data_IF_042890700077
#
_entry.id   IF_042890700077
#
_cell.length_a   1.000
_cell.length_b   1.000
_cell.length_c   1.000
_cell.angle_alpha   90.00
_cell.angle_beta   90.00
_cell.angle_gamma   90.00
#
_symmetry.space_group_name_H-M   'P 1'
#
loop_
_entity.id
_entity.type
_entity.pdbx_description
1 polymer ?
#
# COMPACT_ATOMS: atom_id res chain seq x y z
N UNK A 1 17.76 -17.75 -7.34
CA UNK A 1 18.41 -17.89 -8.65
C UNK A 1 17.31 -17.95 -9.67
N UNK A 2 16.45 -19.67 -9.59
CA UNK A 2 15.35 -19.71 -10.54
C UNK A 2 14.31 -18.53 -10.54
N UNK A 3 14.13 -17.95 -9.33
CA UNK A 3 12.83 -16.43 -9.67
C UNK A 3 13.23 -15.64 -10.41
N UNK A 4 14.79 -15.46 -10.73
CA UNK A 4 15.64 -14.29 -11.79
C UNK A 4 15.23 -14.91 -12.72
N UNK A 5 15.49 -16.03 -12.79
CA UNK A 5 15.46 -16.86 -14.46
C UNK A 5 13.83 -16.67 -14.95
N UNK A 6 12.69 -17.09 -14.31
CA UNK A 6 11.59 -16.83 -14.76
C UNK A 6 11.48 -15.26 -15.20
N UNK A 7 12.02 -14.42 -14.25
CA UNK A 7 12.01 -13.26 -14.55
C UNK A 7 12.43 -12.26 -16.25
N UNK A 8 13.50 -13.76 -16.33
CA UNK A 8 14.17 -13.89 -17.18
C UNK A 8 13.65 -14.42 -18.44
N UNK A 9 13.17 -14.88 -18.22
CA UNK A 9 11.86 -16.25 -19.19
C UNK A 9 11.24 -14.81 -20.00
N UNK A 10 10.24 -14.58 -18.82
CA UNK A 10 9.50 -13.28 -19.20
C UNK A 10 9.67 -11.90 -20.16
N UNK A 11 10.82 -11.30 -19.35
CA UNK A 11 11.74 -10.91 -20.79
C UNK A 11 11.94 -10.90 -22.50
N UNK A 12 12.57 -12.57 -21.91
CA UNK A 12 12.51 -13.11 -23.38
C UNK A 12 11.37 -13.32 -24.12
N UNK A 13 10.43 -13.79 -23.83
CA UNK A 13 9.35 -13.74 -24.20
C UNK A 13 8.89 -12.67 -25.03
N UNK A 14 8.65 -11.51 -24.22
CA UNK A 14 7.79 -10.67 -24.83
C UNK A 14 8.74 -9.91 -26.10
N UNK A 15 9.90 -10.46 -26.46
CA UNK A 15 10.67 -9.82 -27.91
C UNK A 15 10.23 -11.10 -28.97
N UNK A 16 9.22 -11.70 -28.49
CA UNK A 16 8.80 -13.28 -29.41
C UNK A 16 7.34 -12.84 -29.77
N UNK A 17 6.99 -13.89 -30.76
CA UNK A 17 5.68 -14.05 -31.48
C UNK A 17 5.21 -15.72 -30.69
N UNK A 18 4.19 -16.07 -30.95
CA UNK A 18 3.04 -17.30 -30.32
C UNK A 18 4.39 -18.29 -30.48
N UNK A 19 4.86 -18.06 -32.38
CA UNK A 19 5.64 -19.62 -32.29
C UNK A 19 7.26 -19.35 -31.97
N UNK A 20 7.37 -18.39 -30.99
CA UNK A 20 8.80 -18.24 -30.42
C UNK A 20 9.79 -17.72 -30.98
N UNK A 21 9.44 -17.01 -32.54
CA UNK A 21 10.12 -16.40 -33.38
C UNK A 21 10.60 -15.25 -32.75
N UNK A 22 11.55 -14.30 -32.92
CA UNK A 22 11.76 -13.06 -32.26
C UNK A 22 11.11 -12.11 -33.29
N UNK A 23 10.66 -11.10 -32.66
CA UNK A 23 10.07 -10.06 -33.50
C UNK A 23 11.12 -9.10 -34.31
N UNK A 24 10.32 -8.58 -35.16
CA UNK A 24 11.37 -7.62 -36.01
C UNK A 24 11.21 -6.41 -34.85
N UNK A 25 12.42 -5.69 -35.38
CA UNK A 25 13.40 -4.57 -34.40
C UNK A 25 12.30 -3.42 -34.09
N UNK A 26 11.56 -3.17 -35.54
CA UNK A 26 10.21 -1.98 -35.52
C UNK A 26 9.39 -2.58 -34.57
N UNK A 27 8.87 -3.48 -34.68
CA UNK A 27 7.25 -4.07 -33.28
C UNK A 27 8.38 -4.17 -32.09
N UNK A 28 9.77 -4.45 -31.87
CA UNK A 28 9.70 -4.48 -30.32
C UNK A 28 9.72 -2.94 -29.88
N UNK A 29 10.69 -2.27 -30.88
CA UNK A 29 10.71 -0.85 -30.53
C UNK A 29 9.38 -0.27 -30.44
N UNK A 30 8.24 -0.12 -31.31
CA UNK A 30 6.58 0.07 -30.77
C UNK A 30 6.53 -0.72 -29.72
N UNK A 31 6.40 -1.60 -28.76
CA UNK A 31 6.43 -2.59 -27.79
C UNK A 31 6.86 -1.98 -26.71
N UNK A 32 8.39 -0.87 -26.79
CA UNK A 32 9.02 -0.74 -25.45
C UNK A 32 8.44 0.94 -25.17
N UNK A 33 8.21 1.55 -26.40
CA UNK A 33 7.86 3.18 -26.69
C UNK A 33 6.45 3.02 -25.81
N UNK A 34 5.80 1.98 -25.76
CA UNK A 34 4.38 1.75 -25.22
C UNK A 34 4.20 1.86 -23.81
N UNK A 35 3.16 2.76 -23.46
CA UNK A 35 2.30 2.77 -22.18
C UNK A 35 1.82 1.63 -21.74
N UNK A 36 1.25 0.70 -22.50
CA UNK A 36 0.15 -0.15 -22.09
C UNK A 36 0.49 -0.92 -21.40
N UNK A 37 -0.06 -0.94 -20.54
CA UNK A 37 0.42 -2.08 -19.04
C UNK A 37 0.63 -3.74 -19.55
N UNK A 38 -0.04 -3.84 -20.57
CA UNK A 38 -0.38 -5.28 -21.26
C UNK A 38 1.39 -5.72 -22.11
N UNK A 39 1.56 -5.03 -22.60
CA UNK A 39 2.76 -5.05 -23.34
C UNK A 39 4.11 -5.03 -22.57
N UNK A 40 3.88 -5.19 -21.55
CA UNK A 40 5.18 -5.31 -20.24
C UNK A 40 5.45 -7.16 -19.79
N UNK A 41 6.39 -6.92 -20.18
CA UNK A 41 7.05 -8.29 -19.86
C UNK A 41 6.25 -9.21 -18.67
N UNK A 42 5.51 -10.43 -18.95
CA UNK A 42 4.94 -10.56 -18.03
C UNK A 42 5.10 -12.13 -16.86
N UNK A 43 4.77 -12.31 -15.79
CA UNK A 43 5.62 -13.49 -15.81
C UNK A 43 4.71 -14.25 -15.60
N UNK A 44 3.31 -13.76 -15.93
CA UNK A 44 2.28 -14.88 -16.39
C UNK A 44 2.71 -16.33 -17.55
N UNK A 45 3.05 -15.43 -18.66
CA UNK A 45 3.18 -16.07 -19.80
C UNK A 45 4.82 -17.22 -19.97
N UNK A 46 5.57 -16.33 -19.09
CA UNK A 46 6.79 -17.24 -18.31
C UNK A 46 5.90 -18.64 -17.76
N UNK A 47 5.05 -18.63 -16.72
CA UNK A 47 4.46 -19.63 -16.32
C UNK A 47 3.46 -20.81 -17.70
N UNK A 48 3.17 -19.67 -18.15
CA UNK A 48 2.37 -20.41 -19.03
C UNK A 48 2.80 -21.01 -20.38
N UNK A 49 4.41 -20.74 -20.76
CA UNK A 49 5.32 -21.52 -21.64
C UNK A 49 6.20 -22.31 -20.79
N UNK A 50 6.46 -22.28 -19.50
CA UNK A 50 6.88 -23.14 -18.94
C UNK A 50 6.04 -24.67 -18.56
N UNK A 51 4.69 -24.63 -18.76
CA UNK A 51 3.43 -25.75 -18.77
C UNK A 51 3.93 -26.23 -19.92
N UNK A 52 3.87 -25.80 -21.08
CA UNK A 52 3.98 -26.04 -22.59
C UNK A 52 5.46 -26.23 -23.09
N UNK A 53 6.18 -26.25 -22.68
CA UNK A 53 7.61 -26.27 -23.18
C UNK A 53 8.14 -27.46 -23.03
N UNK A 54 8.76 -27.85 -23.94
CA UNK A 54 9.50 -29.51 -23.75
C UNK A 54 10.83 -29.41 -22.71
N UNK A 55 11.02 -30.31 -22.06
CA UNK A 55 12.05 -30.30 -20.50
C UNK A 55 13.62 -29.51 -21.22
N UNK A 56 13.81 -30.29 -22.65
CA UNK A 56 15.37 -29.69 -22.89
C UNK A 56 15.04 -28.70 -23.62
N UNK A 57 13.81 -27.48 -23.68
CA UNK A 57 13.63 -26.21 -24.54
C UNK A 57 15.19 -25.41 -24.05
N UNK A 58 15.83 -24.67 -24.57
CA UNK A 58 17.03 -23.71 -24.29
C UNK A 58 17.00 -22.41 -23.24
N UNK A 59 15.16 -22.48 -23.27
CA UNK A 59 14.95 -21.46 -22.67
C UNK A 59 14.52 -21.63 -20.78
N UNK A 60 14.92 -23.04 -20.54
CA UNK A 60 14.33 -23.45 -19.20
C UNK A 60 15.92 -23.99 -19.27
N UNK A 61 16.80 -23.66 -19.84
CA UNK A 61 18.50 -24.35 -18.96
C UNK A 61 18.98 -23.81 -18.04
N UNK A 62 17.97 -22.44 -17.51
CA UNK A 62 18.75 -21.43 -16.20
C UNK A 62 17.37 -21.93 -15.26
N UNK A 63 16.78 -22.66 -15.43
CA UNK A 63 15.94 -23.26 -14.34
C UNK A 63 16.90 -24.38 -13.57
N UNK A 64 16.99 -24.81 -12.06
CA UNK A 64 16.48 -25.89 -11.48
C UNK A 64 16.05 -27.10 -11.84
N UNK A 65 16.13 -28.26 -11.97
CA UNK A 65 14.74 -29.33 -12.15
C UNK A 65 13.70 -28.66 -11.06
N UNK A 66 14.53 -28.65 -9.81
CA UNK A 66 13.37 -28.17 -8.36
C UNK A 66 12.51 -26.80 -8.88
N UNK A 67 13.22 -25.76 -9.33
CA UNK A 67 12.47 -24.72 -9.58
C UNK A 67 11.79 -24.90 -10.63
N UNK A 68 12.10 -25.81 -11.74
CA UNK A 68 11.16 -25.80 -13.01
C UNK A 68 9.83 -26.74 -12.34
N UNK A 69 9.66 -28.03 -12.04
CA UNK A 69 8.76 -28.81 -11.15
C UNK A 69 8.04 -27.79 -10.61
N UNK A 70 8.62 -26.41 -9.57
CA UNK A 70 7.89 -25.65 -8.57
C UNK A 70 6.64 -24.72 -9.84
N UNK A 71 7.74 -24.20 -10.69
CA UNK A 71 6.67 -23.40 -11.45
C UNK A 71 5.95 -23.98 -12.62
N UNK A 72 6.00 -25.18 -13.03
CA UNK A 72 4.92 -26.09 -13.88
C UNK A 72 3.57 -26.47 -12.17
N UNK A 73 4.11 -26.82 -11.26
CA UNK A 73 3.23 -26.79 -10.26
C UNK A 73 2.44 -25.99 -10.11
N UNK A 74 2.85 -24.18 -10.14
CA UNK A 74 2.71 -22.98 -9.83
C UNK A 74 1.73 -22.13 -11.08
N UNK A 75 2.32 -22.71 -12.31
CA UNK A 75 1.22 -22.04 -13.53
C UNK A 75 0.14 -23.26 -13.54
N UNK A 76 0.32 -24.59 -13.17
CA UNK A 76 -1.02 -25.47 -13.61
C UNK A 76 -1.94 -24.68 -12.87
N UNK A 77 -1.74 -24.30 -11.33
CA UNK A 77 -2.38 -23.94 -10.59
C UNK A 77 -3.39 -22.62 -11.04
N UNK A 78 -2.53 -21.49 -11.36
CA UNK A 78 -3.06 -20.45 -11.47
C UNK A 78 -3.69 -20.35 -12.70
N UNK A 79 -3.72 -20.84 -13.70
CA UNK A 79 -4.18 -21.71 -15.19
C UNK A 79 -5.56 -22.38 -14.61
N UNK A 80 -5.77 -23.30 -13.43
CA UNK A 80 -6.91 -24.22 -13.40
C UNK A 80 -8.16 -22.89 -12.67
N UNK A 81 -7.19 -21.91 -11.55
CA UNK A 81 -7.89 -20.78 -11.10
C UNK A 81 -8.48 -19.73 -12.14
N UNK A 82 -7.52 -19.81 -13.62
CA UNK A 82 -7.98 -18.42 -13.91
C UNK A 82 -9.11 -19.16 -15.26
N UNK A 83 -9.29 -20.54 -15.27
CA UNK A 83 -10.53 -21.19 -15.98
C UNK A 83 -11.90 -20.69 -15.33
N UNK A 84 -11.97 -20.61 -13.68
CA UNK A 84 -13.19 -20.31 -13.07
C UNK A 84 -13.15 -19.00 -12.65
N UNK A 85 -12.63 -17.81 -13.19
CA UNK A 85 -12.85 -16.65 -13.31
C UNK A 85 -14.09 -16.18 -13.94
N UNK A 86 -14.88 -16.92 -14.01
CA UNK A 86 -16.29 -16.82 -14.69
C UNK A 86 -17.37 -17.32 -13.23
N UNK A 87 -16.88 -17.61 -12.33
CA UNK A 87 -17.71 -17.88 -11.48
C UNK A 87 -18.35 -16.52 -10.52
N UNK A 88 -18.82 -16.78 -9.53
CA UNK A 88 -19.54 -15.42 -9.08
C UNK A 88 -18.35 -15.13 -7.79
N UNK A 89 -17.86 -13.69 -7.60
CA UNK A 89 -17.19 -12.95 -6.71
C UNK A 89 -17.07 -14.02 -6.06
N UNK A 90 -17.70 -14.66 -5.04
CA UNK A 90 -17.68 -14.64 -3.28
C UNK A 90 -17.16 -16.01 -3.72
N UNK A 91 -17.64 -16.88 -4.63
CA UNK A 91 -17.57 -18.74 -4.59
C UNK A 91 -16.21 -17.79 -5.52
N UNK A 92 -15.35 -17.68 -6.28
CA UNK A 92 -13.99 -17.50 -6.46
C UNK A 92 -13.20 -17.27 -5.99
N UNK A 93 -13.46 -16.52 -4.56
CA UNK A 93 -12.62 -15.75 -3.60
C UNK A 93 -12.33 -16.80 -2.97
N UNK A 94 -13.37 -17.78 -2.52
CA UNK A 94 -13.70 -18.93 -1.78
C UNK A 94 -12.90 -20.26 -1.97
N UNK A 95 -13.01 -20.82 -3.25
CA UNK A 95 -12.23 -21.11 -4.64
C UNK A 95 -10.96 -20.84 -4.02
N UNK A 96 -10.27 -19.60 -4.40
CA UNK A 96 -8.80 -19.02 -4.09
C UNK A 96 -8.18 -19.50 -2.66
N UNK A 97 -9.27 -19.18 -1.82
CA UNK A 97 -8.77 -19.05 -0.32
C UNK A 97 -8.57 -20.92 -0.11
N UNK A 98 -9.11 -21.58 -0.73
CA UNK A 98 -9.00 -22.98 -0.92
C UNK A 98 -7.85 -23.94 -1.18
N UNK A 99 -7.92 -23.45 -2.43
CA UNK A 99 -6.61 -23.76 -3.30
C UNK A 99 -5.67 -23.76 -2.87
N UNK A 100 -5.35 -22.60 -2.10
CA UNK A 100 -4.18 -21.34 -1.61
C UNK A 100 -4.05 -21.85 -0.13
N UNK A 101 -5.06 -22.96 0.62
CA UNK A 101 -5.05 -23.47 2.26
C UNK A 101 -4.85 -22.50 2.60
N UNK A 102 -5.63 -20.87 2.50
CA UNK A 102 -5.02 -20.01 3.32
C UNK A 102 -5.86 -20.30 4.43
N UNK A 103 -7.11 -21.04 4.76
CA UNK A 103 -7.90 -20.93 5.54
C UNK A 103 -7.07 -22.20 6.70
N UNK A 104 -6.68 -23.21 6.49
CA UNK A 104 -5.05 -24.06 6.81
C UNK A 104 -4.26 -23.40 7.32
N UNK A 105 -3.26 -22.52 6.70
CA UNK A 105 -2.27 -22.59 7.31
C UNK A 105 -2.76 -21.24 8.01
N UNK A 106 -4.01 -20.19 8.18
CA UNK A 106 -3.94 -19.30 9.14
C UNK A 106 -4.54 -20.49 10.40
N UNK A 107 -5.32 -21.39 10.41
CA UNK A 107 -5.66 -22.14 11.67
C UNK A 107 -4.77 -22.95 12.55
N UNK A 108 -3.67 -23.29 11.76
CA UNK A 108 -2.47 -23.94 11.97
C UNK A 108 -1.36 -23.03 12.57
N UNK A 109 -1.73 -21.90 12.37
CA UNK A 109 -0.50 -20.50 12.61
C UNK A 109 -0.90 -19.92 14.08
N UNK A 110 -0.86 -20.62 15.48
CA UNK A 110 -0.82 -19.83 16.90
C UNK A 110 -0.06 -18.58 16.93
N UNK A 111 0.85 -18.36 16.11
CA UNK A 111 1.54 -17.04 16.12
C UNK A 111 0.43 -15.95 15.58
N UNK A 112 -0.13 -16.16 15.03
CA UNK A 112 -1.35 -15.17 14.29
C UNK A 112 -2.66 -15.28 14.40
N UNK A 113 -3.22 -15.02 16.08
CA UNK A 113 -4.63 -15.14 16.62
C UNK A 113 -5.42 -14.39 15.51
N UNK A 114 -5.21 -13.52 15.10
CA UNK A 114 -6.29 -12.95 13.81
C UNK A 114 -6.16 -13.23 12.66
N UNK A 115 -5.77 -14.73 12.45
CA UNK A 115 -5.60 -14.51 11.10
C UNK A 115 -7.06 -15.10 10.42
N UNK A 116 -8.29 -16.24 11.41
CA UNK A 116 -9.04 -16.53 10.77
C UNK A 116 -10.26 -15.45 10.53
N UNK A 117 -10.16 -14.46 11.98
CA UNK A 117 -11.18 -13.09 11.81
C UNK A 117 -10.12 -12.36 10.63
N UNK A 118 -9.10 -12.70 10.34
CA UNK A 118 -8.92 -11.20 8.75
C UNK A 118 -9.70 -12.55 7.85
N UNK A 119 -9.39 -13.41 7.69
CA UNK A 119 -10.49 -14.12 6.52
C UNK A 119 -11.99 -13.84 6.17
N UNK A 120 -12.30 -14.11 7.36
CA UNK A 120 -13.82 -13.40 7.78
C UNK A 120 -14.25 -12.06 7.69
N UNK A 121 -13.62 -11.04 8.09
CA UNK A 121 -13.36 -9.79 7.16
C UNK A 121 -13.60 -9.47 6.01
N UNK A 122 -12.44 -10.13 5.48
CA UNK A 122 -12.81 -10.13 4.20
C UNK A 122 -13.33 -10.74 3.15
N UNK A 123 -14.40 -12.29 3.63
CA UNK A 123 -15.49 -12.05 3.41
C UNK A 123 -16.68 -11.86 3.52
N UNK A 124 -16.65 -10.98 4.42
CA UNK A 124 -17.83 -9.77 4.83
C UNK A 124 -17.64 -8.42 3.62
N UNK A 125 -16.26 -7.95 3.48
CA UNK A 125 -15.92 -6.93 2.30
C UNK A 125 -16.28 -7.75 1.35
N UNK A 126 -16.09 -8.82 0.90
CA UNK A 126 -16.08 -9.01 -0.53
C UNK A 126 -18.25 -9.33 -0.25
N UNK A 127 -18.75 -9.44 0.56
CA UNK A 127 -19.94 -9.43 0.20
C UNK A 127 -20.80 -8.27 0.21
N UNK A 128 -20.74 -7.36 1.27
CA UNK A 128 -20.90 -6.23 1.41
C UNK A 128 -20.35 -5.37 -0.20
N UNK A 129 -19.51 -5.70 -0.62
CA UNK A 129 -19.32 -5.14 -2.39
C UNK A 129 -19.99 -5.65 -3.27
N UNK A 130 -20.29 -7.18 -3.51
CA UNK A 130 -21.01 -7.73 -4.52
C UNK A 130 -23.03 -7.32 -4.26
N UNK A 131 -23.16 -7.34 -3.10
CA UNK A 131 -24.51 -6.04 -2.78
C UNK A 131 -25.16 -5.14 -2.89
N UNK A 132 -23.75 -4.22 -3.30
CA UNK A 132 -23.87 -2.80 -3.40
C UNK A 132 -23.63 -2.67 -5.08
N UNK A 133 -22.66 -3.06 -5.01
CA UNK A 133 -22.53 -2.96 -6.79
C UNK A 133 -23.12 -3.97 -8.04
N UNK A 134 -23.25 -3.35 -9.18
CA UNK A 134 -24.32 -3.55 -10.12
C UNK A 134 -23.97 -4.51 -11.12
N UNK A 135 -22.48 -4.34 -11.03
CA UNK A 135 -21.76 -5.81 -12.19
C UNK A 135 -20.39 -6.30 -10.96
N UNK A 136 -20.79 -7.24 -10.50
CA UNK A 136 -19.68 -7.72 -9.33
C UNK A 136 -18.65 -8.43 -10.07
N UNK A 137 -17.81 -8.38 -10.44
CA UNK A 137 -16.88 -8.89 -11.30
C UNK A 137 -15.72 -8.65 -10.38
N UNK A 138 -14.83 -9.52 -10.75
CA UNK A 138 -13.13 -9.57 -9.98
C UNK A 138 -12.66 -8.11 -10.68
N UNK A 139 -12.20 -7.84 -11.75
CA UNK A 139 -12.20 -6.43 -12.15
C UNK A 139 -12.53 -5.28 -11.10
N UNK A 140 -14.22 -5.20 -11.18
CA UNK A 140 -14.71 -4.29 -10.22
C UNK A 140 -13.91 -4.04 -8.85
N UNK A 141 -14.25 -5.62 -8.82
CA UNK A 141 -13.66 -5.69 -7.09
C UNK A 141 -12.55 -4.72 -6.53
N UNK A 142 -11.56 -5.25 -7.75
CA UNK A 142 -9.80 -4.89 -7.54
C UNK A 142 -9.80 -3.71 -7.80
N UNK A 143 -10.69 -2.60 -8.55
CA UNK A 143 -10.34 -0.97 -8.76
C UNK A 143 -11.30 -0.84 -7.73
N UNK A 144 -12.65 -1.57 -7.21
CA UNK A 144 -12.96 -0.71 -5.60
C UNK A 144 -11.58 -0.67 -4.40
N UNK A 145 -10.81 -1.72 -4.49
CA UNK A 145 -10.12 -2.13 -3.37
C UNK A 145 -9.26 -1.31 -3.56
N UNK A 146 -8.69 -0.63 -5.12
CA UNK A 146 -7.71 0.35 -5.10
C UNK A 146 -7.93 1.93 -4.67
N UNK A 147 -9.52 2.11 -4.76
CA UNK A 147 -10.04 3.13 -4.16
C UNK A 147 -10.78 3.62 -3.14
N UNK A 148 -10.81 1.85 -2.29
CA UNK A 148 -11.04 2.31 -1.11
C UNK A 148 -9.59 2.18 0.29
N UNK A 149 -8.43 1.78 -0.67
CA UNK A 149 -7.74 1.98 -0.17
C UNK A 149 -6.84 3.16 0.34
N UNK A 150 -7.47 3.89 -1.35
CA UNK A 150 -6.72 5.43 -1.76
C UNK A 150 -7.60 6.32 -0.50
N UNK A 151 -8.97 5.75 -0.24
CA UNK A 151 -9.85 7.08 0.43
C UNK A 151 -9.69 6.50 1.94
N UNK A 152 -9.12 5.22 2.52
CA UNK A 152 -8.61 4.91 4.08
C UNK A 152 -9.68 4.18 4.32
N UNK A 153 -10.77 3.43 3.84
CA UNK A 153 -12.10 3.40 3.67
C UNK A 153 -12.28 1.71 4.47
N UNK A 154 -10.78 0.82 4.40
CA UNK A 154 -10.78 -0.45 4.03
C UNK A 154 -10.41 -1.15 5.75
N UNK A 155 -10.14 0.52 6.66
CA UNK A 155 -9.65 0.12 8.00
C UNK A 155 -10.89 -1.06 8.77
N UNK A 156 -10.07 -2.19 9.53
CA UNK A 156 -11.20 -2.66 9.76
C UNK A 156 -12.07 -2.39 10.76
N UNK A 157 -13.79 -3.28 10.95
CA UNK A 157 -14.52 -2.47 11.61
C UNK A 157 -14.01 -2.32 12.90
N UNK A 158 -13.44 -1.13 14.18
CA UNK A 158 -13.29 -1.00 14.86
C UNK A 158 -14.36 -1.51 16.25
N UNK A 159 -14.43 -2.70 16.97
CA UNK A 159 -14.84 -3.52 17.58
C UNK A 159 -15.00 -2.68 19.20
N UNK A 160 -15.64 -3.02 19.80
CA UNK A 160 -16.13 -2.09 20.82
C UNK A 160 -15.15 -2.38 21.99
N UNK A 161 -14.48 -1.58 22.74
CA UNK A 161 -13.21 -1.25 23.04
C UNK A 161 -13.25 -2.95 24.63
N UNK A 162 -12.53 -3.23 24.07
CA UNK A 162 -12.23 -4.12 25.24
C UNK A 162 -11.60 -3.99 26.80
N UNK A 163 -12.16 -4.43 27.79
CA UNK A 163 -11.22 -3.53 28.96
C UNK A 163 -9.88 -4.89 29.02
N UNK A 164 -8.94 -4.20 28.89
CA UNK A 164 -7.38 -4.76 29.22
C UNK A 164 -6.79 -4.53 27.82
N UNK A 165 -7.41 -4.12 26.72
CA UNK A 165 -7.42 -3.88 25.52
C UNK A 165 -6.11 -2.47 24.86
N UNK A 166 -5.24 -2.34 24.06
CA UNK A 166 -5.02 -1.27 23.53
C UNK A 166 -5.63 -0.53 22.35
N UNK A 167 -6.42 -0.11 22.24
CA UNK A 167 -6.59 0.16 20.68
C UNK A 167 -6.05 0.96 19.52
N UNK A 168 -5.41 1.08 18.82
CA UNK A 168 -4.55 1.35 17.77
C UNK A 168 -5.70 2.13 16.88
N UNK A 169 -5.87 3.46 16.23
CA UNK A 169 -6.59 3.99 15.42
C UNK A 169 -5.76 5.14 14.33
N UNK A 170 -6.32 5.61 13.66
CA UNK A 170 -5.75 6.46 13.65
C UNK A 170 -6.20 8.11 13.85
N UNK A 171 -5.20 9.39 13.70
CA UNK A 171 -6.18 10.44 14.49
C UNK A 171 -7.55 10.91 13.99
N UNK A 172 -7.91 11.15 13.01
CA UNK A 172 -9.36 10.67 12.14
C UNK A 172 -10.10 10.14 12.64
N UNK A 173 -9.68 8.89 12.97
CA UNK A 173 -10.97 7.68 13.63
C UNK A 173 -11.40 8.22 15.44
N UNK A 174 -10.36 9.06 16.03
CA UNK A 174 -10.32 9.19 17.33
C UNK A 174 -11.10 10.16 17.60
N UNK A 175 -11.89 10.85 16.24
CA UNK A 175 -12.98 12.16 16.25
C UNK A 175 -14.77 12.00 17.24
N UNK A 176 -14.07 12.34 18.06
CA UNK A 176 -15.59 12.47 19.22
C UNK A 176 -15.19 11.65 20.63
N UNK A 177 -14.24 10.34 20.55
CA UNK A 177 -13.56 9.33 21.63
C UNK A 177 -12.23 10.58 22.01
N UNK A 178 -12.34 9.95 23.48
CA UNK A 178 -11.85 10.27 24.34
C UNK A 178 -11.00 8.87 25.51
N UNK A 179 -10.23 9.35 25.76
CA UNK A 179 -9.22 7.95 26.56
C UNK A 179 -8.53 8.40 27.61
N UNK A 180 -8.19 8.00 28.97
CA UNK A 180 -7.29 8.06 30.26
C UNK A 180 -5.93 8.68 29.52
N UNK A 181 -5.21 7.88 29.04
CA UNK A 181 -3.92 7.95 28.29
C UNK A 181 -3.61 7.46 26.32
N UNK A 182 -3.24 8.56 25.44
CA UNK A 182 -3.14 9.09 24.51
C UNK A 182 -1.45 8.64 24.24
N UNK A 183 -1.49 7.88 23.42
CA UNK A 183 0.16 7.89 22.64
C UNK A 183 -0.11 7.93 21.03
N UNK A 184 0.64 9.40 20.83
CA UNK A 184 1.18 9.75 19.28
C UNK A 184 2.65 9.41 18.98
N UNK A 185 2.67 8.47 18.33
CA UNK A 185 3.98 8.15 17.58
C UNK A 185 4.10 8.24 17.06
N UNK A 186 5.82 8.68 16.25
CA UNK A 186 5.89 9.29 15.00
C UNK A 186 5.55 10.66 14.61
N UNK A 187 5.91 11.78 15.33
CA UNK A 187 5.60 12.72 15.60
C UNK A 187 6.96 13.48 14.64
N UNK A 188 6.97 13.25 13.43
CA UNK A 188 8.22 13.75 12.60
C UNK A 188 7.79 14.53 11.56
N UNK A 189 8.60 15.46 11.18
CA UNK A 189 8.43 15.98 9.74
C UNK A 189 7.72 14.99 9.04
N UNK A 190 6.90 16.26 8.04
CA UNK A 190 6.79 14.57 6.36
C UNK A 190 5.57 13.55 6.51
N UNK A 191 5.50 13.15 8.35
CA UNK A 191 4.26 12.34 8.78
C UNK A 191 3.24 13.31 9.58
N UNK A 192 4.09 14.00 10.80
CA UNK A 192 3.08 14.62 11.11
C UNK A 192 3.15 16.20 11.54
N UNK A 193 3.05 17.06 10.58
CA UNK A 193 2.12 17.38 9.48
C UNK A 193 2.64 16.64 8.20
N UNK A 194 1.86 15.74 7.30
CA UNK A 194 1.79 14.67 6.28
C UNK A 194 2.03 15.95 5.04
N UNK A 195 2.82 15.57 4.23
CA UNK A 195 2.93 16.27 2.83
C UNK A 195 1.24 15.90 1.95
N UNK A 196 1.17 16.81 1.45
CA UNK A 196 -0.67 17.26 0.92
C UNK A 196 0.35 16.32 -0.32
N UNK A 197 -0.98 15.38 -0.85
CA UNK A 197 -0.96 14.10 -2.43
C UNK A 197 -0.77 15.00 -3.62
N UNK A 198 -1.35 15.94 -3.87
CA UNK A 198 -1.68 17.64 -4.67
C UNK A 198 -1.94 18.80 -4.35
N UNK A 199 -0.94 19.72 -4.51
CA UNK A 199 -1.49 21.37 -4.34
C UNK A 199 -2.64 21.51 -5.12
N UNK A 200 -2.39 20.78 -6.40
CA UNK A 200 -2.73 21.36 -7.53
C UNK A 200 -4.50 21.43 -7.74
N UNK A 201 -4.97 21.69 -6.79
CA UNK A 201 -6.36 21.44 -6.16
C UNK A 201 -7.36 20.82 -7.11
N UNK A 202 -8.65 21.78 -7.57
CA UNK A 202 -9.36 20.88 -9.04
C UNK A 202 -8.32 21.05 -10.23
N UNK A 203 -7.35 21.45 -10.47
CA UNK A 203 -6.64 21.26 -11.97
C UNK A 203 -6.26 19.96 -11.89
N UNK A 204 -6.17 19.00 -10.73
CA UNK A 204 -6.23 17.58 -10.25
C UNK A 204 -7.15 16.91 -11.43
N UNK A 205 -6.55 15.76 -12.32
CA UNK A 205 -8.25 14.79 -12.70
C UNK A 205 -8.89 14.23 -11.48
N UNK A 206 -9.82 14.52 -12.29
CA UNK A 206 -11.13 13.51 -11.49
C UNK A 206 -11.86 14.78 -9.75
N UNK A 207 -11.21 15.90 -10.45
CA UNK A 207 -11.86 16.81 -8.91
C UNK A 207 -12.61 17.82 -9.61
N UNK A 208 -13.58 18.17 -9.03
CA UNK A 208 -15.25 19.00 -9.30
C UNK A 208 -14.21 20.55 -9.37
N UNK A 209 -14.15 21.44 -9.96
CA UNK A 209 -13.43 22.89 -10.28
C UNK A 209 -14.37 23.68 -8.83
N UNK A 210 -13.64 24.26 -8.12
CA UNK A 210 -13.69 24.63 -6.65
C UNK A 210 -14.73 25.67 -6.54
N UNK A 211 -15.49 26.45 -7.85
CA UNK A 211 -16.61 27.59 -7.83
C UNK A 211 -17.48 26.70 -8.05
N UNK A 212 -17.79 25.16 -8.00
CA UNK A 212 -18.41 24.35 -7.95
C UNK A 212 -19.14 24.03 -6.83
N UNK A 213 -18.03 23.97 -5.89
CA UNK A 213 -18.21 23.36 -4.26
C UNK A 213 -19.02 24.43 -3.97
N UNK A 214 -20.07 23.75 -2.70
CA UNK A 214 -20.64 24.18 -1.84
C UNK A 214 -19.67 25.22 -0.52
N UNK A 215 -18.63 24.80 -0.58
CA UNK A 215 -18.01 25.38 0.59
C UNK A 215 -16.80 26.72 -0.43
N UNK A 216 -17.36 26.56 -1.69
CA UNK A 216 -16.33 27.28 -2.50
C UNK A 216 -16.23 29.17 -1.71
N UNK A 217 -16.70 29.74 -1.11
CA UNK A 217 -16.08 30.90 -0.24
C UNK A 217 -14.83 30.40 1.38
N UNK A 218 -14.91 29.38 1.15
CA UNK A 218 -13.96 28.84 1.98
C UNK A 218 -12.69 27.85 1.85
N UNK A 219 -12.50 28.09 0.57
CA UNK A 219 -11.29 27.23 -0.04
C UNK A 219 -10.57 28.44 -0.81
N UNK A 220 -9.44 28.09 -1.32
CA UNK A 220 -8.72 28.90 -2.05
C UNK A 220 -9.02 29.02 -3.99
N UNK A 221 -8.97 30.10 -4.22
CA UNK A 221 -10.01 30.23 -5.89
C UNK A 221 -8.47 30.60 -6.68
N UNK A 222 -8.67 29.82 -7.82
CA UNK A 222 -7.80 29.64 -9.15
C UNK A 222 -8.22 31.17 -9.39
N UNK A 223 -7.51 32.08 -9.23
CA UNK A 223 -7.64 33.84 -9.77
C UNK A 223 -7.19 33.85 -11.66
N UNK A 224 -8.07 32.87 -12.29
CA UNK A 224 -6.97 33.16 -13.65
C UNK A 224 -8.19 33.53 -14.70
N UNK A 225 -9.55 34.29 -14.26
CA UNK A 225 -9.80 34.61 -15.39
C UNK A 225 -9.29 36.59 -15.50
N UNK A 226 -9.63 37.19 -16.99
CA UNK A 226 -9.10 38.19 -16.75
C UNK A 226 -7.26 38.51 -17.33
N UNK A 227 -6.67 37.29 -16.90
CA UNK A 227 -4.93 36.91 -17.27
C UNK A 227 -5.04 37.30 -18.58
N UNK A 228 -4.02 38.21 -18.77
CA UNK A 228 -4.22 38.60 -20.89
C UNK A 228 -3.09 37.63 -21.05
N UNK A 229 -1.97 37.05 -20.75
CA UNK A 229 -0.74 36.22 -20.61
C UNK A 229 -0.13 35.00 -20.04
N UNK A 230 0.04 33.94 -20.92
CA UNK A 230 0.80 33.05 -20.15
C UNK A 230 1.72 32.93 -18.77
N UNK A 231 2.56 34.30 -18.77
CA UNK A 231 2.70 34.29 -17.60
C UNK A 231 1.83 34.87 -16.07
N UNK A 232 1.20 35.37 -16.68
CA UNK A 232 0.57 35.89 -15.48
C UNK A 232 -0.61 34.57 -14.98
N UNK A 233 -0.98 34.01 -15.87
CA UNK A 233 -1.53 32.01 -15.88
C UNK A 233 -0.51 31.13 -15.16
N UNK A 234 0.71 31.02 -15.35
CA UNK A 234 1.88 30.86 -14.63
C UNK A 234 1.43 30.93 -13.42
N UNK A 235 1.71 32.28 -12.86
CA UNK A 235 1.93 33.54 -11.62
C UNK A 235 1.01 33.01 -11.13
N UNK A 236 -0.55 32.49 -11.54
CA UNK A 236 -1.80 32.50 -11.08
C UNK A 236 -1.73 31.18 -10.38
N UNK A 237 -1.64 30.17 -11.00
CA UNK A 237 -1.47 28.74 -10.73
C UNK A 237 -1.02 28.70 -9.77
N UNK A 238 0.78 29.21 -9.51
CA UNK A 238 1.58 29.09 -8.97
C UNK A 238 1.59 29.80 -7.56
N UNK A 239 0.77 30.95 -7.28
CA UNK A 239 -0.48 31.43 -6.24
C UNK A 239 -1.08 30.51 -5.51
N UNK A 240 -2.15 30.20 -6.26
CA UNK A 240 -3.26 28.96 -5.94
C UNK A 240 -2.68 27.39 -5.26
N UNK A 241 -1.71 27.28 -6.08
CA UNK A 241 -0.98 25.81 -5.63
C UNK A 241 -0.35 26.29 -4.27
N UNK A 242 0.22 27.93 -3.67
CA UNK A 242 0.89 27.51 -2.31
C UNK A 242 -0.25 28.04 -1.58
N UNK A 243 -1.27 28.60 -1.67
CA UNK A 243 -2.96 28.77 -1.00
C UNK A 243 -3.13 27.21 -0.61
N UNK A 244 -3.06 26.62 -1.40
CA UNK A 244 -3.79 25.33 -1.31
C UNK A 244 -2.49 24.59 -0.29
N UNK A 245 -1.57 24.47 -0.11
CA UNK A 245 -0.16 24.20 0.71
C UNK A 245 -0.72 24.94 1.63
N UNK A 246 -0.79 25.70 2.32
CA UNK A 246 -1.21 26.71 2.92
C UNK A 246 -2.21 26.34 4.17
N UNK A 247 -3.27 25.82 3.25
CA UNK A 247 -4.35 25.31 4.15
C UNK A 247 -4.44 24.26 4.27
N UNK A 248 -3.58 23.14 3.62
CA UNK A 248 -3.69 21.84 3.68
C UNK A 248 -2.35 21.41 5.23
N UNK A 249 -1.64 22.27 5.49
CA UNK A 249 -0.78 22.76 6.60
C UNK A 249 -1.49 23.10 8.04
N UNK A 250 -2.64 23.98 8.01
CA UNK A 250 -3.80 24.19 8.74
C UNK A 250 -4.58 23.33 8.73
N UNK A 251 -4.55 22.32 8.17
CA UNK A 251 -5.88 21.46 8.63
C UNK A 251 -5.05 19.89 8.86
N UNK A 252 -3.75 19.77 8.42
CA UNK A 252 -2.65 18.91 9.55
C UNK A 252 -2.61 19.58 11.08
N UNK A 253 -2.59 21.14 11.29
CA UNK A 253 -2.51 21.70 12.48
C UNK A 253 -3.63 20.84 13.47
N UNK A 254 -4.83 20.92 12.37
CA UNK A 254 -6.27 20.87 13.45
C UNK A 254 -6.47 19.23 13.42
N UNK A 255 -5.69 18.52 12.69
CA UNK A 255 -5.62 17.08 12.88
C UNK A 255 -4.93 16.70 14.05
N UNK A 256 -3.70 17.42 14.40
CA UNK A 256 -2.84 17.11 15.14
C UNK A 256 -3.27 17.79 16.58
N UNK A 257 -4.12 18.81 16.80
CA UNK A 257 -5.39 19.17 17.98
C UNK A 257 -6.40 18.54 18.15
N UNK A 258 -6.88 17.85 17.50
CA UNK A 258 -8.46 16.72 17.39
C UNK A 258 -7.17 15.83 18.45
N UNK A 259 -5.86 14.70 17.76
CA UNK A 259 -5.06 13.58 18.65
C UNK A 259 -5.03 14.30 19.72
N UNK A 260 -3.97 15.05 20.20
CA UNK A 260 -3.69 15.95 21.25
C UNK A 260 -4.95 16.19 22.28
N UNK A 261 -6.11 16.47 22.12
CA UNK A 261 -7.23 16.46 22.51
C UNK A 261 -8.21 15.06 23.22
N UNK A 262 -7.49 14.03 22.63
CA UNK A 262 -8.38 13.07 23.04
C UNK A 262 -7.79 12.37 24.54
N UNK A 263 -6.80 12.98 25.10
CA UNK A 263 -6.36 12.81 26.08
C UNK A 263 -7.09 13.36 27.51
N UNK A 264 -7.49 12.25 28.06
CA UNK A 264 -8.08 12.93 29.56
C UNK A 264 -6.94 13.29 30.48
N UNK A 265 -6.34 12.20 30.95
CA UNK A 265 -5.25 12.87 32.13
C UNK A 265 -3.44 12.87 31.38
N UNK A 266 -3.35 11.42 30.47
CA UNK A 266 -1.85 11.48 30.29
C UNK A 266 -1.93 11.72 28.66
N UNK A 267 -0.93 12.46 28.07
CA UNK A 267 -0.54 12.37 26.75
C UNK A 267 1.18 12.16 26.46
N UNK A 268 1.23 10.56 26.01
CA UNK A 268 2.71 10.49 25.40
C UNK A 268 3.19 11.03 23.67
N UNK A 269 3.67 12.06 23.58
CA UNK A 269 4.18 12.32 22.64
C UNK A 269 5.77 11.60 22.19
N UNK A 270 5.92 11.07 20.96
CA UNK A 270 7.24 10.43 20.32
C UNK A 270 7.82 10.57 19.05
N UNK A 271 8.68 11.18 18.38
CA UNK A 271 9.08 10.60 17.06
C UNK A 271 10.68 10.30 16.78
N UNK A 272 11.04 9.98 15.95
CA UNK A 272 12.49 9.61 15.78
C UNK A 272 13.04 9.98 14.46
N UNK A 273 14.05 10.42 14.00
CA UNK A 273 14.74 10.66 13.22
C UNK A 273 14.90 9.48 12.23
N UNK A 274 15.24 8.30 12.55
CA UNK A 274 15.09 6.90 11.72
C UNK A 274 13.96 6.06 11.73
N UNK A 275 13.36 5.61 10.29
CA UNK A 275 12.50 4.27 10.63
C UNK A 275 13.19 3.53 9.05
N UNK A 276 11.87 3.40 8.13
CA UNK A 276 12.71 2.98 6.57
C UNK A 276 13.21 3.87 6.02
N UNK A 277 13.11 5.05 5.78
CA UNK A 277 13.97 6.05 4.96
C UNK A 277 15.21 6.12 5.44
N UNK A 278 16.02 6.23 3.98
CA UNK A 278 17.58 6.43 4.10
C UNK A 278 18.09 7.94 4.53
N UNK A 279 16.80 8.77 5.00
CA UNK A 279 17.46 10.34 4.98
C UNK A 279 17.03 10.80 6.54
N UNK A 280 17.49 11.23 7.31
CA UNK A 280 16.56 11.39 8.81
C UNK A 280 15.52 11.95 8.83
N UNK A 281 14.49 11.78 8.87
CA UNK A 281 13.08 13.08 9.80
C UNK A 281 13.93 13.87 10.67
N UNK A 282 13.50 15.17 10.79
CA UNK A 282 13.59 16.10 11.63
C UNK A 282 11.98 15.71 12.98
N UNK A 283 12.14 15.79 13.97
CA UNK A 283 11.38 16.16 14.66
C UNK A 283 9.80 16.65 14.23
N UNK A 284 8.98 16.52 14.41
CA UNK A 284 7.30 17.20 13.87
C UNK A 284 7.54 19.19 14.10
N UNK A 285 7.35 19.76 13.43
CA UNK A 285 7.13 21.31 14.15
C UNK A 285 6.10 21.53 15.15
N UNK A 286 5.50 20.64 15.19
CA UNK A 286 4.31 20.90 16.34
C UNK A 286 4.90 20.58 17.25
N UNK A 287 5.98 19.36 17.67
CA UNK A 287 6.86 19.02 19.13
C UNK A 287 7.89 19.94 19.57
N UNK A 288 8.23 20.82 18.19
CA UNK A 288 9.11 22.12 18.27
C UNK A 288 8.19 23.17 19.12
N UNK A 289 7.19 23.27 18.52
CA UNK A 289 6.08 24.70 19.20
C UNK A 289 6.11 24.00 20.33
N UNK A 290 5.88 23.11 20.84
CA UNK A 290 5.50 22.85 22.64
C UNK A 290 6.70 22.66 23.55
N UNK A 291 8.09 23.00 22.81
CA UNK A 291 9.44 23.26 23.24
C UNK A 291 9.13 24.50 23.41
N UNK A 292 8.79 25.57 22.35
CA UNK A 292 9.17 26.58 22.52
C UNK A 292 7.93 27.26 23.56
N UNK A 293 6.30 26.45 23.84
CA UNK A 293 5.81 27.24 24.69
C UNK A 293 6.20 26.36 26.17
N UNK A 294 7.18 26.04 26.20
CA UNK A 294 7.95 25.32 27.75
C UNK A 294 7.10 24.05 28.25
N UNK A 295 6.38 23.69 27.25
CA UNK A 295 5.38 22.24 27.44
C UNK A 295 6.02 21.15 27.81
N UNK A 296 7.06 21.08 26.51
CA UNK A 296 8.34 19.97 26.83
C UNK A 296 9.82 20.63 26.86
N UNK A 297 10.57 20.27 27.62
CA UNK A 297 11.38 20.16 27.79
C UNK A 297 12.30 19.95 26.18
N UNK A 298 13.39 20.90 26.30
CA UNK A 298 14.02 21.40 25.01
C UNK A 298 15.17 20.26 24.87
N UNK A 299 15.53 19.64 25.74
CA UNK A 299 16.68 18.24 26.24
C UNK A 299 15.65 16.77 25.79
N UNK A 300 14.57 16.87 25.91
CA UNK A 300 13.24 15.81 25.08
C UNK A 300 13.72 15.92 23.72
N UNK A 301 14.10 16.94 23.37
CA UNK A 301 14.08 16.88 21.48
C UNK A 301 15.50 17.39 21.14
N UNK A 302 16.27 16.19 20.76
CA UNK A 302 17.63 16.60 20.21
C UNK A 302 17.28 16.99 18.92
N UNK A 303 18.64 17.98 18.63
CA UNK A 303 18.83 18.89 17.24
C UNK A 303 19.01 18.02 16.21
N UNK A 304 19.63 16.99 16.04
CA UNK A 304 20.26 16.45 15.09
C UNK A 304 20.16 14.98 15.50
N UNK A 305 20.13 13.61 14.96
CA UNK A 305 20.56 12.56 14.59
C UNK A 305 21.63 11.66 16.10
N UNK A 306 21.42 10.94 16.27
CA UNK A 306 22.74 10.53 17.19
C UNK A 306 23.31 9.52 16.31
N UNK A 307 23.50 8.92 15.56
CA UNK A 307 23.36 8.09 14.30
C UNK A 307 23.67 9.10 12.83
N UNK A 308 24.73 8.63 12.22
CA UNK A 308 24.67 9.50 11.25
C UNK A 308 24.33 9.07 9.84
N UNK A 309 23.69 8.19 10.01
CA UNK A 309 23.60 6.70 8.81
C UNK A 309 22.31 6.30 9.56
N UNK A 310 20.89 5.66 8.91
CA UNK A 310 19.85 4.81 9.54
C UNK A 310 20.94 3.24 9.96
N UNK A 311 20.40 3.22 11.11
CA UNK A 311 20.90 2.48 11.65
C UNK A 311 20.15 0.69 11.65
N UNK A 312 19.22 0.93 10.87
CA UNK A 312 18.08 0.20 10.36
C UNK A 312 18.64 -0.74 8.75
N UNK A 313 19.53 0.01 8.63
CA UNK A 313 19.37 -0.13 6.95
C UNK A 313 20.26 -1.62 6.82
N UNK A 314 20.87 -1.65 7.42
CA UNK A 314 22.07 -3.11 7.33
C UNK A 314 20.97 -4.30 8.43
N UNK A 315 19.20 -3.68 9.23
CA UNK A 315 18.90 -4.52 9.31
C UNK A 315 17.44 -4.66 8.83
N UNK A 316 17.86 -4.84 7.31
CA UNK A 316 16.91 -5.86 6.47
C UNK A 316 16.53 -6.60 6.93
N UNK A 317 15.13 -6.99 7.28
CA UNK A 317 14.46 -8.24 7.92
C UNK A 317 15.30 -9.86 7.10
N UNK A 318 16.30 -10.60 7.23
CA UNK A 318 16.36 -11.50 5.90
C UNK A 318 15.00 -12.46 6.50
N UNK A 319 13.99 -12.18 5.86
CA UNK A 319 13.24 -13.74 5.99
C UNK A 319 13.79 -14.63 4.80
N UNK A 320 14.23 -16.08 5.39
CA UNK A 320 14.79 -17.04 4.99
C UNK A 320 13.77 -17.17 4.04
N UNK A 321 13.35 -17.11 3.02
CA UNK A 321 12.41 -18.15 2.27
C UNK A 321 13.04 -19.27 1.08
N UNK A 322 11.75 -20.45 1.18
CA UNK A 322 11.05 -20.53 1.44
C UNK A 322 10.75 -20.56 3.02
N UNK A 323 9.60 -20.16 3.84
CA UNK A 323 9.38 -19.95 5.22
C UNK A 323 9.65 -21.61 5.51
N UNK A 324 9.50 -21.50 7.17
CA UNK A 324 9.70 -23.06 7.77
C UNK A 324 8.55 -22.92 7.73
N UNK A 325 7.42 -24.30 7.39
CA UNK A 325 6.21 -24.53 7.41
C UNK A 325 5.92 -25.12 8.72
N UNK A 326 6.76 -25.01 9.60
CA UNK A 326 6.37 -25.67 10.85
C UNK A 326 7.14 -24.94 12.17
N UNK A 327 7.37 -23.45 11.74
CA UNK A 327 7.97 -22.35 12.34
C UNK A 327 8.29 -23.13 13.82
N UNK A 328 7.69 -21.72 14.63
CA UNK A 328 7.96 -22.45 16.15
C UNK A 328 7.13 -23.43 16.72
N UNK A 329 6.53 -24.04 15.88
CA UNK A 329 5.94 -25.68 16.34
C UNK A 329 6.55 -27.05 15.66
N UNK A 330 8.18 -26.36 15.27
CA UNK A 330 8.66 -28.18 14.32
C UNK A 330 9.37 -28.63 15.98
N UNK A 331 9.35 -28.08 16.81
CA UNK A 331 10.30 -29.03 18.10
C UNK A 331 9.02 -29.73 18.70
N UNK A 332 7.81 -29.42 18.58
CA UNK A 332 6.92 -30.19 19.08
C UNK A 332 6.30 -30.83 18.22
N UNK A 333 6.41 -31.15 17.16
CA UNK A 333 6.40 -31.91 15.83
C UNK A 333 6.74 -33.05 15.98
N UNK A 334 8.22 -32.49 15.80
CA UNK A 334 9.34 -33.85 15.61
C UNK A 334 10.08 -34.73 17.23
N UNK A 335 9.31 -34.22 18.44
CA UNK A 335 9.32 -34.85 19.08
C UNK A 335 8.02 -36.09 19.32
N UNK A 336 6.67 -35.82 18.38
CA UNK A 336 5.68 -36.49 18.46
C UNK A 336 6.08 -37.66 17.67
#
# INVERSE_FOLDING_TARGET
ADLAALGALGKWLADRDLSTRRLADEVRRGIRGSIAPDESPSIVDALDFVLTAPDDHRALARLSEEGLARMRRAGAQLQALRRRAGLGLVDFVTLVQQELLLDIEVAANPAQPLGSASLESFDDLVTSFVDSAEHPTLGAFLGWLTEAEQRDRLSPRQDEPEPGAVQVLSIHGSKGLEWDVVAIPRMVDDELPSKPRSNRGWLSFGTLPDEFRGDADEIPQLAWRGVQSQVEFDEAVKAYSEENRERHAEEERRLAYVGLTRARAELLLSGSWWATQRAPRSPSPFLRELVMAGVVDAAALPSTPAEAENPRSSEAARVSWPLDPLGARRPAVVRA
#
